data_IF_162336272272
#
_entry.id   IF_162336272272
#
_cell.length_a   1.000
_cell.length_b   1.000
_cell.length_c   1.000
_cell.angle_alpha   90.00
_cell.angle_beta   90.00
_cell.angle_gamma   90.00
#
_symmetry.space_group_name_H-M   'P 1'
#
loop_
_entity.id
_entity.type
_entity.pdbx_description
1 polymer ?
#
# COMPACT_ATOMS: atom_id res chain seq x y z
N UNK A 1 3.14 -3.08 -1.21
CA UNK A 1 3.58 -2.35 -2.53
C UNK A 1 3.37 -0.90 -2.82
N UNK A 2 4.18 -0.47 -3.05
CA UNK A 2 3.97 1.52 -3.03
C UNK A 2 3.58 2.42 -1.74
N UNK A 3 4.22 2.86 -1.32
CA UNK A 3 4.33 3.97 -0.01
C UNK A 3 4.00 5.14 -0.24
N UNK A 4 3.32 5.57 -1.32
CA UNK A 4 2.48 6.72 -1.22
C UNK A 4 1.34 6.67 -0.08
N UNK A 5 0.56 7.81 0.02
CA UNK A 5 -0.81 8.17 0.88
C UNK A 5 -1.46 6.39 1.16
N UNK A 6 -1.68 5.71 -0.11
CA UNK A 6 -2.75 4.44 0.37
C UNK A 6 -1.53 3.45 0.91
N UNK A 7 -0.33 3.55 0.35
CA UNK A 7 0.67 2.46 1.22
C UNK A 7 0.65 2.53 2.71
N UNK A 8 1.19 3.49 2.77
CA UNK A 8 1.23 4.26 4.49
C UNK A 8 0.32 3.76 5.58
N UNK A 9 -1.43 4.20 4.86
CA UNK A 9 -2.65 4.34 5.10
C UNK A 9 -2.80 2.29 5.38
N UNK A 10 -2.49 1.98 4.58
CA UNK A 10 -2.46 0.01 4.83
C UNK A 10 -1.49 -0.33 6.09
N UNK A 11 -0.68 0.56 6.05
CA UNK A 11 0.77 -0.31 7.06
C UNK A 11 0.18 0.00 7.86
N UNK A 12 -0.90 1.25 8.96
CA UNK A 12 -1.74 1.83 9.64
C UNK A 12 -2.67 0.61 10.24
N UNK A 13 -3.61 0.23 9.11
CA UNK A 13 -4.56 -0.19 9.26
C UNK A 13 -4.15 -1.68 9.73
N UNK A 14 -2.84 -2.47 8.92
CA UNK A 14 -2.25 -3.74 9.40
C UNK A 14 -2.09 -3.72 10.62
N UNK A 15 -1.25 -2.78 11.27
CA UNK A 15 -0.89 -2.28 12.76
C UNK A 15 -2.15 -2.46 13.52
N UNK A 16 -3.39 -1.93 12.85
CA UNK A 16 -4.51 -1.91 13.70
C UNK A 16 -5.12 -3.71 14.10
N UNK A 17 -4.99 -3.94 12.61
CA UNK A 17 -5.16 -5.44 12.62
C UNK A 17 -4.75 -5.98 13.84
N UNK A 18 -3.08 -5.88 14.13
CA UNK A 18 -2.39 -6.77 15.13
C UNK A 18 -1.67 -7.66 14.14
N UNK A 19 -1.27 -6.94 12.56
CA UNK A 19 -0.69 -7.68 11.88
C UNK A 19 0.87 -8.21 12.10
N UNK A 20 1.29 -9.55 12.64
CA UNK A 20 3.10 -10.14 13.45
C UNK A 20 3.78 -9.52 12.43
N UNK A 21 3.37 -9.04 11.40
CA UNK A 21 5.11 -8.64 10.63
C UNK A 21 4.04 -7.57 9.56
N UNK A 22 4.92 -6.89 9.34
CA UNK A 22 4.03 -5.88 8.17
C UNK A 22 5.32 -5.58 7.30
N UNK A 23 5.51 -5.94 6.08
CA UNK A 23 6.71 -5.68 5.13
C UNK A 23 6.09 -4.30 3.84
N UNK A 24 6.86 -3.57 4.19
CA UNK A 24 6.72 -2.61 3.20
C UNK A 24 7.73 -1.96 2.30
N UNK A 25 7.05 -2.34 0.88
CA UNK A 25 7.92 -2.26 -0.66
C UNK A 25 7.96 -1.30 -1.13
N UNK A 26 8.93 -0.55 -1.68
CA UNK A 26 9.20 0.83 -2.53
C UNK A 26 10.11 0.55 -3.20
N UNK A 27 10.16 1.48 -4.39
CA UNK A 27 11.50 1.35 -5.22
C UNK A 27 12.42 3.31 -4.41
N UNK A 28 11.42 3.86 -3.98
CA UNK A 28 12.02 4.77 -3.07
C UNK A 28 12.03 4.82 -1.40
N UNK A 29 13.58 4.97 -1.15
CA UNK A 29 13.71 4.71 0.20
C UNK A 29 13.12 5.67 1.07
N UNK A 30 13.54 6.94 0.50
CA UNK A 30 13.03 8.09 1.44
C UNK A 30 11.65 7.84 2.01
N UNK A 31 10.82 7.06 1.34
CA UNK A 31 9.17 6.81 2.45
C UNK A 31 9.43 5.64 3.51
N UNK A 32 10.65 5.31 3.69
CA UNK A 32 10.84 3.75 4.45
C UNK A 32 10.78 4.25 5.99
N UNK A 33 11.31 5.27 6.16
CA UNK A 33 11.10 5.74 7.89
C UNK A 33 9.72 6.50 8.62
N UNK A 34 8.65 6.61 7.63
CA UNK A 34 7.16 6.95 7.59
C UNK A 34 7.00 5.80 7.73
N UNK A 35 7.13 4.86 6.81
CA UNK A 35 6.19 3.53 7.02
C UNK A 35 6.69 2.54 8.37
N UNK A 36 8.43 2.66 9.19
CA UNK A 36 8.39 2.19 10.12
C UNK A 36 7.81 3.04 11.26
N UNK A 37 7.69 4.49 11.56
CA UNK A 37 6.55 5.37 11.90
C UNK A 37 5.21 4.51 11.81
N UNK A 38 4.81 4.03 11.30
CA UNK A 38 3.02 3.77 11.09
C UNK A 38 3.18 2.19 11.21
N UNK A 39 4.10 1.32 11.37
CA UNK A 39 4.36 0.23 12.15
C UNK A 39 5.35 -0.65 10.90
N UNK A 40 5.50 -0.56 10.01
CA UNK A 40 6.44 -1.66 9.24
C UNK A 40 7.62 -2.23 10.04
N UNK A 41 7.52 -3.60 9.69
CA UNK A 41 8.81 -4.18 10.57
C UNK A 41 9.76 -4.26 9.52
N UNK A 42 9.92 -4.21 8.01
CA UNK A 42 11.03 -4.67 7.02
C UNK A 42 10.73 -3.35 6.50
N UNK A 43 11.51 -3.25 5.48
CA UNK A 43 11.41 -2.02 4.63
C UNK A 43 12.77 -2.84 3.48
N UNK A 44 11.66 -3.30 2.21
CA UNK A 44 12.61 -3.83 0.99
C UNK A 44 12.60 -2.84 -0.37
N UNK A 45 13.57 -2.40 -1.08
CA UNK A 45 13.31 -2.04 -2.26
C UNK A 45 13.66 -2.79 -2.98
N UNK A 46 12.68 -3.17 -4.21
CA UNK A 46 12.69 -3.92 -5.13
C UNK A 46 14.09 -3.91 -5.75
N UNK A 47 15.08 -2.48 -6.57
CA UNK A 47 15.87 -2.66 -6.83
C UNK A 47 16.72 -2.79 -6.19
N UNK A 48 17.18 -3.28 -4.86
CA UNK A 48 18.65 -3.76 -4.24
C UNK A 48 18.52 -5.47 -4.24
N UNK A 49 17.35 -6.13 -5.01
CA UNK A 49 17.75 -7.91 -5.08
C UNK A 49 17.70 -8.30 -6.97
N UNK A 50 18.30 -8.98 -6.67
CA UNK A 50 18.80 -9.34 -8.62
C UNK A 50 17.22 -10.55 -8.82
N UNK A 51 16.57 -10.89 -7.60
CA UNK A 51 15.48 -11.29 -7.81
C UNK A 51 14.32 -10.75 -7.98
N UNK A 52 13.18 -11.53 -9.21
CA UNK A 52 12.19 -11.14 -8.78
C UNK A 52 11.54 -10.38 -7.08
N UNK A 53 10.47 -9.18 -7.13
CA UNK A 53 10.02 -8.95 -5.72
C UNK A 53 9.43 -10.00 -4.77
N UNK A 54 8.33 -10.80 -5.58
CA UNK A 54 7.02 -11.63 -5.08
C UNK A 54 8.98 -12.56 -4.64
N UNK A 55 9.58 -13.14 -4.93
CA UNK A 55 10.70 -14.59 -4.54
C UNK A 55 11.44 -14.10 -3.25
N UNK A 56 11.69 -12.87 -3.62
CA UNK A 56 12.39 -11.86 -1.93
C UNK A 56 11.19 -12.00 -0.89
N UNK A 57 10.24 -12.28 -0.95
CA UNK A 57 8.94 -11.77 0.34
C UNK A 57 8.74 -13.51 0.28
N UNK A 58 8.43 -14.41 -0.55
CA UNK A 58 8.42 -15.60 -0.33
C UNK A 58 9.62 -16.24 0.60
N UNK A 59 10.96 -15.91 0.27
CA UNK A 59 12.26 -16.47 0.91
C UNK A 59 12.04 -15.48 2.42
N UNK A 60 11.59 -14.26 2.39
CA UNK A 60 11.98 -13.48 3.68
C UNK A 60 11.02 -14.13 4.68
N UNK A 61 9.35 -14.80 4.28
CA UNK A 61 8.30 -15.25 5.29
C UNK A 61 8.35 -17.02 5.13
N UNK A 62 9.31 -17.91 4.45
CA UNK A 62 9.17 -18.64 4.12
C UNK A 62 8.36 -19.65 3.27
N UNK A 63 7.23 -18.67 3.57
CA UNK A 63 5.82 -19.39 2.86
C UNK A 63 4.93 -18.43 1.69
N UNK A 64 5.22 -17.39 2.09
CA UNK A 64 4.35 -16.23 1.59
C UNK A 64 3.52 -15.52 2.86
N UNK A 65 2.78 -14.16 2.38
CA UNK A 65 2.12 -13.37 2.87
C UNK A 65 0.76 -13.73 3.35
N UNK A 66 0.04 -14.06 4.09
CA UNK A 66 -1.41 -14.33 4.06
C UNK A 66 -2.10 -12.89 3.61
N UNK A 67 -1.60 -11.97 3.54
CA UNK A 67 -2.12 -10.73 2.92
C UNK A 67 -0.95 -9.62 1.96
N UNK A 68 -1.29 -9.62 0.85
CA UNK A 68 -0.51 -8.56 0.40
C UNK A 68 -1.59 -7.80 -0.36
N UNK A 69 -1.46 -6.38 -0.26
CA UNK A 69 -1.79 -4.97 -0.83
C UNK A 69 -1.11 -4.47 -2.06
N UNK A 70 -1.93 -4.16 -3.16
CA UNK A 70 -1.02 -3.29 -4.29
C UNK A 70 -1.55 -2.35 -4.05
N UNK A 71 -1.17 -1.09 -3.86
CA UNK A 71 -1.06 0.76 -3.90
C UNK A 71 -0.45 1.60 -4.86
N UNK A 72 -0.05 0.65 -6.02
CA UNK A 72 0.23 1.74 -6.92
C UNK A 72 -0.58 1.93 -8.48
N UNK A 73 -0.83 0.59 -8.56
CA UNK A 73 -1.74 0.75 -10.11
C UNK A 73 -0.83 0.34 -11.12
N UNK A 74 -0.33 -0.68 -10.99
CA UNK A 74 0.55 -1.41 -12.15
C UNK A 74 0.68 -2.98 -12.14
N UNK A 75 0.31 -3.16 -13.00
CA UNK A 75 0.05 -4.45 -13.41
C UNK A 75 0.88 -5.39 -13.40
N UNK A 76 2.05 -5.71 -13.11
CA UNK A 76 3.37 -6.06 -13.10
C UNK A 76 3.68 -6.63 -11.44
N UNK A 77 3.34 -5.33 -10.70
CA UNK A 77 3.33 -5.31 -8.89
C UNK A 77 1.88 -5.83 -8.77
N UNK A 78 1.00 -5.66 -9.32
CA UNK A 78 -0.54 -6.57 -8.85
C UNK A 78 -0.05 -8.32 -9.01
N UNK A 79 0.43 -8.14 -10.31
CA UNK A 79 0.55 -9.74 -10.30
C UNK A 79 1.97 -10.39 -9.04
N UNK A 80 2.96 -9.50 -9.19
CA UNK A 80 4.06 -9.79 -7.87
C UNK A 80 3.07 -9.97 -6.64
N UNK A 81 2.44 -8.66 -5.86
CA UNK A 81 1.49 -8.93 -4.80
C UNK A 81 0.50 -10.10 -4.55
N UNK A 82 -0.15 -10.91 -5.85
CA UNK A 82 -0.91 -12.08 -5.89
C UNK A 82 0.40 -13.46 -5.44
N UNK A 83 1.40 -13.42 -6.90
CA UNK A 83 2.86 -14.52 -6.48
C UNK A 83 3.30 -14.18 -5.39
N UNK A 84 3.33 -13.17 -4.03
CA UNK A 84 4.00 -13.56 -3.07
C UNK A 84 2.85 -13.65 -1.99
N UNK A 85 1.28 -13.56 -2.31
CA UNK A 85 0.63 -14.75 -1.03
C UNK A 85 0.90 -15.97 -1.20
N UNK A 86 0.39 -16.37 0.51
CA UNK A 86 0.43 -17.86 0.67
C UNK A 86 -0.21 -18.49 -0.40
N UNK A 87 0.58 -19.88 -0.51
CA UNK A 87 -0.45 -20.98 -1.22
C UNK A 87 -1.12 -21.86 -0.04
N UNK A 88 -3.07 -21.68 -0.75
CA UNK A 88 -3.76 -22.23 0.27
C UNK A 88 -5.03 -21.22 0.81
N UNK A 89 -4.14 -19.94 1.36
CA UNK A 89 -5.59 -19.12 1.44
C UNK A 89 -4.88 -17.82 1.61
N UNK A 90 -3.74 -17.51 1.05
CA UNK A 90 -3.35 -15.79 1.16
C UNK A 90 -4.17 -15.06 0.09
N UNK A 91 -4.27 -14.08 0.30
CA UNK A 91 -5.26 -12.75 -0.19
C UNK A 91 -4.24 -11.86 -0.95
N UNK A 92 -4.36 -11.46 -2.13
CA UNK A 92 -3.80 -10.40 -2.80
C UNK A 92 -4.77 -9.03 -3.23
N UNK A 93 -5.15 -7.93 -2.33
CA UNK A 93 -6.13 -6.59 -2.76
C UNK A 93 -5.11 -5.92 -3.70
N UNK A 94 -6.26 -5.57 -4.92
CA UNK A 94 -5.62 -4.59 -6.01
C UNK A 94 -6.51 -3.44 -5.20
N UNK A 95 -5.72 -2.35 -4.78
CA UNK A 95 -6.33 -0.90 -4.04
C UNK A 95 -5.92 0.34 -5.64
N UNK A 96 -4.65 0.23 -6.08
CA UNK A 96 -4.12 0.81 -6.69
C UNK A 96 -4.95 1.34 -8.01
N UNK A 97 -4.87 2.08 -8.85
CA UNK A 97 -5.71 2.40 -10.10
C UNK A 97 -4.88 2.31 -11.21
N UNK A 98 -4.94 0.81 -12.25
CA UNK A 98 -3.99 0.94 -13.22
C UNK A 98 -4.82 1.89 -14.58
N UNK A 99 -4.10 2.04 -15.69
CA UNK A 99 -4.09 2.82 -16.51
C UNK A 99 -5.07 2.38 -17.54
N UNK A 100 -6.57 2.94 -17.85
CA UNK A 100 -7.13 3.09 -19.05
C UNK A 100 -6.75 1.80 -20.15
N UNK A 101 -7.53 0.10 -20.11
CA UNK A 101 -7.19 -0.76 -21.12
C UNK A 101 -6.13 -1.62 -20.15
N UNK A 102 -5.60 -1.35 -19.63
CA UNK A 102 -4.46 -1.99 -18.90
C UNK A 102 -5.21 -3.53 -18.39
N UNK A 103 -4.38 -4.38 -18.82
CA UNK A 103 -4.93 -5.58 -18.08
C UNK A 103 -4.27 -6.38 -17.02
N UNK A 104 -5.02 -7.05 -16.04
CA UNK A 104 -3.91 -8.14 -14.97
C UNK A 104 -4.03 -9.56 -15.62
N UNK A 105 -2.78 -10.15 -15.99
CA UNK A 105 -2.89 -11.75 -15.70
C UNK A 105 -2.10 -12.61 -14.89
N UNK A 106 -2.25 -13.63 -14.79
CA UNK A 106 -1.67 -14.77 -13.86
C UNK A 106 -1.81 -15.96 -14.52
N UNK A 107 -0.59 -16.90 -14.06
CA UNK A 107 -1.34 -18.29 -14.46
C UNK A 107 -2.50 -19.09 -13.67
N UNK A 108 -2.85 -19.46 -13.99
CA UNK A 108 -4.35 -20.59 -13.70
C UNK A 108 -4.05 -21.21 -12.27
N UNK A 109 -2.79 -21.93 -12.26
CA UNK A 109 -2.17 -22.47 -11.02
C UNK A 109 -2.26 -21.70 -9.69
N UNK A 110 -1.99 -20.53 -9.95
CA UNK A 110 -2.33 -19.15 -8.84
C UNK A 110 -3.04 -19.52 -8.06
N UNK A 111 -4.26 -19.38 -8.75
CA UNK A 111 -5.45 -19.36 -7.70
C UNK A 111 -6.13 -20.70 -7.42
N UNK A 112 -5.96 -21.76 -8.43
CA UNK A 112 -6.41 -22.84 -8.33
C UNK A 112 -5.23 -23.71 -7.12
N UNK A 113 -4.28 -23.27 -6.55
CA UNK A 113 -3.27 -23.38 -5.11
C UNK A 113 -3.89 -22.65 -3.86
N UNK A 114 -5.48 -22.17 -4.31
CA UNK A 114 -6.18 -21.18 -2.79
C UNK A 114 -5.58 -19.99 -2.83
N UNK A 115 -5.24 -19.61 -3.32
CA UNK A 115 -4.75 -17.08 -3.19
C UNK A 115 -6.21 -17.13 -3.60
N UNK A 116 -6.59 -16.01 -3.20
CA UNK A 116 -7.55 -15.08 -3.43
C UNK A 116 -7.24 -13.42 -4.20
N UNK A 117 -7.07 -13.30 -5.23
CA UNK A 117 -7.28 -12.41 -5.55
C UNK A 117 -8.14 -11.07 -5.94
N UNK A 118 -8.66 -10.35 -5.30
CA UNK A 118 -9.90 -9.37 -5.12
C UNK A 118 -8.88 -7.85 -5.19
N UNK A 119 -10.45 -6.95 -5.31
CA UNK A 119 -10.10 -5.63 -5.45
C UNK A 119 -10.90 -5.10 -3.87
N UNK A 120 -11.22 -3.61 -3.70
CA UNK A 120 -11.67 -3.02 -3.23
C UNK A 120 -11.90 -1.83 -3.48
N UNK A 121 -13.18 -1.13 -3.59
CA UNK A 121 -13.94 -0.19 -3.14
C UNK A 121 -13.63 0.74 -2.34
N UNK A 122 -13.24 1.96 -2.00
CA UNK A 122 -12.86 3.14 -0.94
C UNK A 122 -12.49 2.27 0.22
N UNK A 123 -12.01 0.69 0.05
CA UNK A 123 -11.14 0.10 1.57
C UNK A 123 -12.60 -0.91 1.29
N UNK A 124 -13.75 -1.30 1.14
CA UNK A 124 -14.92 -1.94 1.36
C UNK A 124 -15.48 -0.88 2.62
N UNK A 125 -15.36 0.67 3.26
CA UNK A 125 -15.58 0.83 3.98
C UNK A 125 -17.38 1.41 4.03
N UNK A 126 -18.01 0.90 4.99
CA UNK A 126 -19.16 0.99 5.20
C UNK A 126 -19.85 2.27 5.54
N UNK A 127 -19.33 3.56 4.52
CA UNK A 127 -19.69 4.78 5.21
C UNK A 127 -20.19 5.04 6.10
N UNK A 128 -21.28 4.88 6.53
CA UNK A 128 -22.35 5.49 7.39
C UNK A 128 -22.24 4.70 8.88
N UNK A 129 -21.62 3.51 8.30
CA UNK A 129 -21.60 2.81 10.40
C UNK A 129 -20.39 2.37 10.59
N UNK A 130 -19.30 2.89 9.59
CA UNK A 130 -17.81 2.10 10.26
C UNK A 130 -17.23 3.98 10.06
N UNK A 131 -17.44 4.32 9.38
CA UNK A 131 -16.79 6.13 9.08
C UNK A 131 -16.31 6.52 10.58
N UNK A 132 -18.21 7.28 11.43
CA UNK A 132 -17.53 7.71 12.85
C UNK A 132 -16.74 7.11 13.16
N UNK A 133 -16.99 5.90 13.49
CA UNK A 133 -15.86 5.03 14.45
C UNK A 133 -14.32 5.04 14.47
N UNK A 134 -13.77 5.49 12.72
CA UNK A 134 -12.33 5.42 12.37
C UNK A 134 -12.25 7.15 12.67
N UNK A 135 -13.71 7.98 12.80
CA UNK A 135 -12.92 9.47 13.00
C UNK A 135 -13.01 9.47 14.73
N UNK A 136 -13.45 8.80 15.49
CA UNK A 136 -13.00 8.51 16.53
C UNK A 136 -11.79 7.89 17.01
N UNK A 137 -11.47 6.88 16.36
CA UNK A 137 -9.91 6.14 16.53
C UNK A 137 -9.08 7.39 16.19
N UNK A 138 -8.87 8.39 14.88
CA UNK A 138 -8.68 9.49 14.97
C UNK A 138 -8.21 10.29 15.53
N UNK A 139 -9.39 10.45 16.44
CA UNK A 139 -9.63 11.36 17.67
C UNK A 139 -8.76 10.87 18.39
N UNK A 140 -8.25 10.09 19.05
CA UNK A 140 -7.89 9.14 19.71
C UNK A 140 -6.11 8.95 19.79
N UNK A 141 -5.73 9.36 18.40
CA UNK A 141 -4.70 9.30 17.96
C UNK A 141 -4.22 7.63 17.59
N UNK A 142 -5.45 6.76 17.48
CA UNK A 142 -5.14 5.59 16.96
C UNK A 142 -4.71 5.26 15.78
N UNK A 143 -5.14 6.02 14.82
CA UNK A 143 -5.15 6.44 13.15
C UNK A 143 -4.27 7.89 13.60
N UNK A 144 -2.77 7.91 12.81
CA UNK A 144 -2.34 9.24 12.88
C UNK A 144 -2.48 9.99 11.42
N UNK A 145 -3.53 10.72 10.85
CA UNK A 145 -3.63 11.92 9.76
C UNK A 145 -2.81 12.79 9.78
N UNK A 146 -2.18 13.42 10.58
CA UNK A 146 -1.22 14.36 10.64
C UNK A 146 -0.22 14.67 9.97
N UNK A 147 0.89 13.57 10.00
CA UNK A 147 1.96 12.78 9.26
C UNK A 147 1.85 12.87 7.56
N UNK A 148 0.69 12.40 7.01
CA UNK A 148 0.18 12.60 5.41
C UNK A 148 0.37 13.38 4.77
N UNK A 149 0.31 14.86 5.51
CA UNK A 149 0.57 16.11 4.96
C UNK A 149 1.45 16.20 5.19
N UNK A 150 2.20 16.48 3.97
CA UNK A 150 4.03 17.21 3.87
C UNK A 150 4.20 17.91 3.30
N UNK A 151 3.29 18.40 2.69
CA UNK A 151 3.02 19.68 1.83
C UNK A 151 1.74 20.70 2.45
N UNK A 152 1.90 21.91 2.58
CA UNK A 152 0.86 22.89 2.84
C UNK A 152 1.12 23.87 1.77
N UNK A 153 0.48 24.96 1.01
CA UNK A 153 0.57 26.03 0.35
C UNK A 153 -0.64 26.77 -0.41
N UNK A 154 -0.49 27.71 -0.43
CA UNK A 154 -1.67 29.18 -1.50
C UNK A 154 -2.11 27.83 -2.07
N UNK A 155 -2.70 29.02 -3.00
CA UNK A 155 -3.48 27.93 -4.78
C UNK A 155 -2.41 28.41 -5.28
N UNK A 156 -1.86 29.55 -5.59
CA UNK A 156 -0.93 30.12 -6.39
C UNK A 156 0.06 29.28 -6.87
N UNK A 157 0.47 27.98 -5.59
CA UNK A 157 1.38 27.22 -5.60
C UNK A 157 1.11 25.25 -6.22
N UNK A 158 -0.55 25.54 -6.76
CA UNK A 158 -1.17 24.65 -7.30
C UNK A 158 -0.04 23.45 -8.15
N UNK A 159 0.26 24.28 -9.41
CA UNK A 159 1.30 24.06 -10.25
C UNK A 159 2.29 22.88 -9.30
N UNK A 160 3.02 23.61 -8.18
CA UNK A 160 3.95 23.24 -7.66
C UNK A 160 3.85 21.68 -6.70
N UNK A 161 2.72 21.70 -6.26
CA UNK A 161 1.93 20.44 -5.67
C UNK A 161 1.84 19.40 -6.62
N UNK A 162 1.30 19.29 -7.85
CA UNK A 162 1.53 18.55 -8.78
C UNK A 162 3.06 17.96 -9.47
N UNK A 163 3.57 18.45 -9.17
CA UNK A 163 5.16 18.90 -9.73
C UNK A 163 5.56 17.81 -8.32
N UNK A 164 5.74 18.26 -7.11
CA UNK A 164 5.85 17.35 -6.39
C UNK A 164 5.38 16.01 -5.90
N UNK A 165 4.20 15.82 -6.63
CA UNK A 165 3.00 14.80 -6.83
C UNK A 165 4.07 13.64 -7.33
N UNK A 166 4.48 13.94 -8.49
CA UNK A 166 4.94 13.42 -10.25
C UNK A 166 6.36 12.73 -9.35
N UNK A 167 7.29 13.97 -8.95
CA UNK A 167 8.38 13.23 -8.22
C UNK A 167 8.30 12.49 -7.31
N UNK A 168 7.55 12.06 -6.58
CA UNK A 168 7.08 11.46 -5.47
C UNK A 168 7.95 12.12 -3.76
N UNK A 169 7.87 13.16 -4.11
CA UNK A 169 8.10 14.02 -3.17
C UNK A 169 7.10 14.02 -2.07
N UNK A 170 6.19 14.37 -2.29
CA UNK A 170 4.76 14.58 -1.56
C UNK A 170 4.05 13.44 -1.48
N UNK A 171 3.64 12.80 -0.46
CA UNK A 171 2.51 12.02 0.28
C UNK A 171 1.41 12.89 0.10
N UNK A 172 0.79 13.75 0.46
CA UNK A 172 -0.35 14.52 0.63
C UNK A 172 0.24 16.09 0.49
N UNK A 173 -0.43 17.25 -0.23
CA UNK A 173 0.08 18.34 -0.61
C UNK A 173 -1.80 18.75 -0.18
N UNK A 174 -1.97 20.14 0.73
CA UNK A 174 -2.58 20.62 1.51
C UNK A 174 -3.00 22.17 0.78
N UNK A 175 -3.55 22.29 -0.16
CA UNK A 175 -3.84 23.79 -0.59
C UNK A 175 -5.16 24.48 0.10
N UNK A 176 -4.57 25.89 0.28
CA UNK A 176 -5.21 26.78 1.25
C UNK A 176 -6.18 27.98 0.33
N UNK A 177 -7.28 28.74 0.18
CA UNK A 177 -7.83 29.67 -0.02
C UNK A 177 -7.26 31.03 0.91
#
# INVERSE_FOLDING_TARGET
>A
FGLGGIGQAVIQGARQAKAGRIIAIDTNPSKFDMAREFGATDCVNPKDHAQPIQQVVVEMTGWGVDHSFECIGNVNVMRAALECAHRGWGQSVIIGVAGAGQEISTRPFQLVTGRKWMGTAFGGVKCRSQLPGMVEDAMRGDIQLAPFVTHTMGLEAINEAFDLMHEGKSIRSVVHF
#
